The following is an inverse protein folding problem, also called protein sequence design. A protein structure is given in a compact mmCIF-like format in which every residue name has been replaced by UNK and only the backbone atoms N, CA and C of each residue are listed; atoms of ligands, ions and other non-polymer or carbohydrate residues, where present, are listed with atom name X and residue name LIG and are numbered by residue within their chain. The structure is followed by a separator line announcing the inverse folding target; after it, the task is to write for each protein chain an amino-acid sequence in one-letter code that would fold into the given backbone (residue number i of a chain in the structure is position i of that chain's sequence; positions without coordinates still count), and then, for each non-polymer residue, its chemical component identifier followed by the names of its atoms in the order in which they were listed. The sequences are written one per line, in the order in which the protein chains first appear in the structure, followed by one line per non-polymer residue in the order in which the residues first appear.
data_IF_354748945008
#
_entry.id   IF_354748945008
#
_cell.length_a   1.000
_cell.length_b   1.000
_cell.length_c   1.000
_cell.angle_alpha   90.00
_cell.angle_beta   90.00
_cell.angle_gamma   90.00
#
_symmetry.space_group_name_H-M   'P 1'
#
loop_
_entity.id
_entity.type
_entity.pdbx_description
1 polymer ?
#
# COMPACT_ATOMS: atom_id res chain seq x y z
N UNK A 1 13.77 9.69 -27.72
CA UNK A 1 14.95 9.27 -26.83
C UNK A 1 14.42 8.11 -25.82
N UNK A 2 15.40 7.56 -24.98
CA UNK A 2 14.50 6.13 -24.49
C UNK A 2 14.11 6.74 -23.24
N UNK A 3 13.16 6.18 -22.77
CA UNK A 3 12.51 6.37 -21.51
C UNK A 3 13.40 6.41 -20.44
N UNK A 4 12.59 7.74 -19.53
CA UNK A 4 13.65 8.09 -18.31
C UNK A 4 12.88 7.75 -17.08
N UNK A 5 12.88 6.33 -16.22
CA UNK A 5 11.82 6.28 -15.08
C UNK A 5 12.26 7.27 -14.18
N UNK A 6 13.66 8.03 -13.89
CA UNK A 6 13.10 9.14 -12.81
C UNK A 6 12.85 10.20 -12.52
N UNK A 7 12.23 10.65 -14.00
CA UNK A 7 11.37 11.56 -14.52
C UNK A 7 9.77 11.33 -14.01
N UNK A 8 9.90 10.18 -13.94
CA UNK A 8 8.26 9.82 -13.71
C UNK A 8 7.94 8.44 -11.78
N UNK A 9 9.30 8.99 -11.49
CA UNK A 9 9.28 8.86 -9.86
C UNK A 9 8.26 9.31 -9.09
N UNK A 10 7.07 8.72 -8.06
CA UNK A 10 6.68 9.43 -7.30
C UNK A 10 7.08 9.23 -5.72
N UNK A 11 7.15 10.01 -4.58
CA UNK A 11 7.06 9.67 -3.70
C UNK A 11 6.25 9.35 -2.50
N UNK A 12 6.26 7.74 -2.02
CA UNK A 12 5.07 7.60 -1.23
C UNK A 12 5.27 7.12 0.29
N UNK A 13 4.21 6.79 1.10
CA UNK A 13 4.22 6.71 2.54
C UNK A 13 5.84 5.92 2.48
N UNK A 14 6.59 6.60 3.71
CA UNK A 14 7.86 6.33 4.46
C UNK A 14 8.52 6.60 3.39
N UNK A 15 8.66 7.42 2.26
CA UNK A 15 10.19 8.05 1.74
C UNK A 15 10.72 7.18 0.52
N UNK A 16 9.87 5.78 0.12
CA UNK A 16 10.25 5.21 -0.91
C UNK A 16 9.53 5.82 -2.32
N UNK A 17 10.46 5.34 -3.45
CA UNK A 17 10.24 5.52 -5.13
C UNK A 17 8.89 4.56 -4.91
N UNK A 18 8.11 4.92 -5.98
CA UNK A 18 7.63 4.38 -6.50
C UNK A 18 7.38 4.82 -8.22
N UNK A 19 7.52 4.14 -8.91
CA UNK A 19 7.06 3.83 -10.06
C UNK A 19 5.56 3.89 -10.36
N UNK A 20 4.59 4.48 -11.32
CA UNK A 20 3.26 4.66 -11.14
C UNK A 20 3.00 3.06 -12.65
N UNK A 21 1.86 2.68 -12.49
CA UNK A 21 1.60 1.48 -13.34
C UNK A 21 0.99 2.39 -14.91
N UNK A 22 0.97 3.44 -15.21
CA UNK A 22 1.03 4.29 -15.92
C UNK A 22 1.83 4.45 -16.38
N UNK A 23 3.14 4.73 -16.23
CA UNK A 23 4.61 4.88 -16.78
C UNK A 23 5.13 3.67 -16.88
N UNK A 24 4.77 2.55 -16.52
CA UNK A 24 5.32 1.01 -16.53
C UNK A 24 4.56 1.02 -18.08
N UNK A 25 3.53 1.11 -18.28
CA UNK A 25 2.85 1.19 -19.23
C UNK A 25 3.43 1.57 -20.71
N UNK A 26 3.43 3.39 -20.70
CA UNK A 26 4.72 3.77 -21.35
C UNK A 26 5.64 3.45 -21.74
N UNK A 27 6.24 2.90 -20.77
CA UNK A 27 8.15 2.35 -21.25
C UNK A 27 7.51 0.59 -21.55
N UNK A 28 6.79 -0.07 -21.60
CA UNK A 28 6.27 -1.27 -21.89
C UNK A 28 6.36 -1.05 -23.74
N UNK A 29 4.95 -0.03 -23.66
CA UNK A 29 4.57 0.21 -25.18
C UNK A 29 5.70 0.92 -26.07
N UNK A 30 6.68 1.55 -25.40
CA UNK A 30 7.81 2.02 -25.99
C UNK A 30 8.79 1.12 -27.01
N UNK A 31 9.17 0.01 -25.99
CA UNK A 31 9.80 -1.52 -26.11
C UNK A 31 9.17 -2.22 -26.67
N UNK A 32 7.62 -2.73 -26.56
CA UNK A 32 7.17 -4.04 -27.13
C UNK A 32 5.74 -3.32 -27.60
N UNK A 33 5.40 -2.73 -28.40
CA UNK A 33 4.21 -2.09 -29.19
C UNK A 33 2.99 -3.36 -29.47
N UNK A 34 4.01 -4.19 -29.94
CA UNK A 34 3.35 -4.92 -30.46
C UNK A 34 2.26 -6.58 -29.26
N UNK A 35 2.92 -6.44 -28.05
CA UNK A 35 3.06 -7.07 -26.92
C UNK A 35 1.82 -6.80 -26.19
N UNK A 36 0.97 -8.13 -25.83
CA UNK A 36 -0.66 -7.82 -25.68
C UNK A 36 -0.42 -8.17 -23.37
N UNK A 37 -1.21 -6.90 -23.32
CA UNK A 37 -1.74 -7.31 -21.68
C UNK A 37 -3.29 -7.70 -21.39
N UNK A 38 -3.59 -9.00 -21.16
CA UNK A 38 -4.98 -9.59 -21.14
C UNK A 38 -4.99 -9.58 -19.81
N UNK A 39 -6.15 -8.95 -18.95
CA UNK A 39 -6.77 -9.13 -17.77
C UNK A 39 -7.69 -10.07 -17.29
N UNK A 40 -8.13 -10.87 -16.70
CA UNK A 40 -9.15 -11.17 -16.09
C UNK A 40 -9.80 -11.37 -14.09
N UNK A 41 -10.75 -11.23 -14.46
CA UNK A 41 -11.23 -11.44 -13.06
C UNK A 41 -11.09 -13.27 -12.71
N UNK A 42 -9.81 -13.58 -11.06
CA UNK A 42 -10.01 -14.53 -10.92
C UNK A 42 -11.65 -14.73 -9.48
N UNK A 43 -12.11 -13.59 -9.00
CA UNK A 43 -12.54 -13.53 -8.06
C UNK A 43 -13.31 -12.00 -7.75
N UNK A 44 -14.71 -12.25 -8.30
CA UNK A 44 -15.46 -10.69 -7.88
C UNK A 44 -16.25 -10.99 -6.81
N UNK A 45 -16.46 -10.96 -5.44
CA UNK A 45 -17.42 -10.79 -4.81
C UNK A 45 -18.12 -9.19 -4.25
N UNK A 46 -19.08 -9.27 -4.95
CA UNK A 46 -19.74 -7.90 -4.52
C UNK A 46 -20.35 -7.63 -3.11
N UNK A 47 -20.39 -8.84 -2.86
CA UNK A 47 -20.72 -8.55 -1.43
C UNK A 47 -20.10 -8.52 -0.18
N UNK A 48 -18.93 -8.85 -0.37
CA UNK A 48 -18.39 -9.19 0.48
C UNK A 48 -16.79 -8.11 -0.45
N UNK A 49 -16.83 -7.13 -1.05
CA UNK A 49 -16.27 -6.10 -1.60
C UNK A 49 -14.70 -6.49 -2.03
N UNK A 50 -14.30 -8.06 -2.27
CA UNK A 50 -13.65 -8.20 -2.76
C UNK A 50 -13.20 -8.55 -4.25
N UNK A 51 -12.19 -7.73 -4.76
CA UNK A 51 -11.82 -8.12 -5.84
C UNK A 51 -10.52 -8.92 -6.10
N UNK A 52 -10.15 -10.05 -6.94
CA UNK A 52 -8.85 -10.68 -7.21
C UNK A 52 -8.71 -10.70 -9.07
N UNK A 53 -7.82 -10.08 -9.69
CA UNK A 53 -7.50 -9.68 -10.85
C UNK A 53 -6.46 -10.85 -11.01
N UNK A 54 -6.30 -11.18 -12.24
CA UNK A 54 -4.90 -11.56 -12.95
C UNK A 54 -4.57 -10.81 -13.74
N UNK A 55 -3.46 -10.10 -14.29
CA UNK A 55 -2.80 -9.84 -15.30
C UNK A 55 -1.44 -10.89 -16.17
N UNK A 56 -1.92 -11.24 -17.83
CA UNK A 56 -1.00 -12.15 -17.97
C UNK A 56 -0.14 -11.08 -19.20
N UNK A 57 1.05 -11.25 -19.56
CA UNK A 57 1.93 -10.39 -20.44
C UNK A 57 2.35 -11.29 -21.77
N UNK A 58 1.60 -11.57 -23.02
CA UNK A 58 2.43 -12.00 -24.23
C UNK A 58 3.26 -11.25 -25.23
N UNK A 59 4.31 -12.16 -25.53
CA UNK A 59 4.85 -11.40 -26.55
C UNK A 59 3.77 -11.62 -28.10
N UNK A 60 4.66 -11.19 -29.19
CA UNK A 60 3.82 -11.16 -30.59
C UNK A 60 3.55 -12.82 -31.14
N UNK A 61 4.20 -13.93 -30.24
CA UNK A 61 3.91 -15.06 -30.96
C UNK A 61 2.96 -15.81 -29.96
N UNK A 62 2.30 -15.13 -28.79
CA UNK A 62 1.12 -15.56 -28.12
C UNK A 62 1.82 -16.33 -26.79
N UNK A 63 3.33 -16.21 -26.53
CA UNK A 63 3.97 -16.39 -25.80
C UNK A 63 3.77 -16.35 -24.12
N UNK A 64 3.10 -17.01 -22.84
CA UNK A 64 3.15 -15.85 -21.69
C UNK A 64 4.27 -15.80 -21.33
N UNK A 65 5.02 -14.39 -20.89
CA UNK A 65 6.17 -13.92 -20.53
C UNK A 65 6.12 -13.98 -19.01
N UNK A 66 4.65 -12.96 -18.15
CA UNK A 66 4.74 -12.90 -16.81
C UNK A 66 3.11 -12.79 -16.57
N UNK A 67 2.61 -13.13 -15.74
CA UNK A 67 1.43 -13.19 -14.94
C UNK A 67 1.83 -12.44 -13.82
N UNK A 68 0.90 -11.14 -13.08
CA UNK A 68 0.99 -10.91 -12.00
C UNK A 68 -1.02 -11.17 -11.55
N UNK A 69 -0.81 -11.10 -10.34
CA UNK A 69 -2.57 -11.23 -9.71
C UNK A 69 -2.44 -10.40 -8.41
N UNK A 70 -3.62 -9.87 -7.96
CA UNK A 70 -3.80 -8.34 -7.33
C UNK A 70 -5.40 -8.97 -6.48
N UNK A 71 -5.11 -8.57 -5.09
CA UNK A 71 -6.11 -8.71 -4.32
C UNK A 71 -6.61 -7.26 -3.90
N UNK A 72 -7.86 -6.70 -3.81
CA UNK A 72 -8.01 -5.54 -3.25
C UNK A 72 -9.92 -5.49 -1.96
N UNK A 73 -9.91 -5.09 -1.45
CA UNK A 73 -11.35 -4.36 -0.35
C UNK A 73 -11.94 -3.57 -0.75
N UNK A 74 -13.39 -3.47 -0.68
CA UNK A 74 -14.05 -2.22 -0.30
C UNK A 74 -13.52 -1.73 0.69
N UNK A 75 -12.85 -2.09 1.59
CA UNK A 75 -12.78 -1.49 3.16
C UNK A 75 -11.38 -1.04 2.65
N UNK A 76 -10.56 -0.92 1.85
CA UNK A 76 -9.49 -0.37 1.67
C UNK A 76 -9.53 1.03 0.89
N UNK A 77 -10.44 0.50 -0.47
CA UNK A 77 -10.70 1.49 -1.37
C UNK A 77 -12.39 1.11 -1.95
N UNK A 78 -12.99 2.31 -2.39
CA UNK A 78 -13.99 2.20 -2.83
C UNK A 78 -13.72 1.84 -4.39
N UNK A 79 -13.30 2.36 -5.03
CA UNK A 79 -12.58 1.76 -6.52
C UNK A 79 -11.48 0.14 -6.55
N UNK A 80 -12.06 -0.03 -5.61
CA UNK A 80 -11.40 -1.76 -5.19
C UNK A 80 -11.37 -2.59 -6.08
N UNK A 81 -12.15 -2.49 -7.48
CA UNK A 81 -12.00 -3.44 -8.90
C UNK A 81 -11.16 -3.05 -9.55
N UNK A 82 -11.06 -1.83 -9.71
CA UNK A 82 -10.62 -1.01 -10.67
C UNK A 82 -8.76 -0.86 -10.46
N UNK A 83 -8.43 -0.85 -9.00
CA UNK A 83 -6.94 -1.10 -8.08
C UNK A 83 -6.87 -2.59 -8.42
N UNK A 84 -7.72 -3.75 -7.91
CA UNK A 84 -7.19 -4.64 -8.18
C UNK A 84 -7.05 -5.05 -9.53
N UNK A 85 -7.64 -4.65 -10.74
CA UNK A 85 -7.07 -4.95 -12.36
C UNK A 85 -5.71 -4.13 -12.38
N UNK A 86 -5.40 -2.84 -11.95
CA UNK A 86 -4.46 -2.23 -12.34
C UNK A 86 -3.25 -2.32 -11.66
N UNK A 87 -3.66 -2.84 -10.32
CA UNK A 87 -2.13 -3.40 -9.54
C UNK A 87 -1.65 -4.77 -9.99
N UNK A 88 -3.11 -5.44 -10.80
CA UNK A 88 -2.21 -6.96 -11.49
C UNK A 88 -1.40 -6.68 -13.01
N UNK A 89 -1.71 -5.73 -13.30
CA UNK A 89 -1.00 -5.25 -14.35
C UNK A 89 0.24 -4.76 -13.65
N UNK A 90 0.33 -3.72 -13.07
CA UNK A 90 1.40 -3.64 -12.66
C UNK A 90 2.66 -4.46 -11.90
N UNK A 91 2.46 -5.78 -11.42
CA UNK A 91 2.68 -6.80 -10.67
C UNK A 91 3.17 -7.20 -12.11
N UNK A 92 2.56 -8.01 -13.00
CA UNK A 92 2.79 -8.41 -14.49
C UNK A 92 3.94 -7.95 -14.72
N UNK A 93 3.92 -6.58 -15.21
CA UNK A 93 4.91 -5.51 -15.77
C UNK A 93 6.12 -5.79 -15.34
N UNK A 94 6.13 -5.42 -13.47
CA UNK A 94 7.33 -5.74 -12.55
C UNK A 94 7.93 -6.92 -12.65
N UNK A 95 7.33 -7.74 -12.98
CA UNK A 95 8.06 -8.99 -13.51
C UNK A 95 9.19 -9.29 -14.33
N UNK A 96 8.63 -8.17 -15.44
CA UNK A 96 9.15 -8.48 -16.38
C UNK A 96 10.64 -7.20 -16.92
N UNK A 97 10.76 -6.64 -15.48
CA UNK A 97 11.39 -5.56 -14.91
C UNK A 97 11.17 -3.94 -15.21
N UNK A 98 10.00 -3.63 -15.67
CA UNK A 98 9.31 -2.52 -15.95
C UNK A 98 9.19 -1.64 -14.60
N UNK A 99 9.51 -1.22 -13.94
CA UNK A 99 9.41 -0.19 -12.54
C UNK A 99 10.00 -1.48 -11.43
N UNK A 100 10.64 -2.80 -11.18
CA UNK A 100 10.67 -3.55 -10.54
C UNK A 100 11.28 -2.99 -9.02
N UNK A 101 12.72 -2.08 -9.22
CA UNK A 101 13.51 -1.20 -8.02
C UNK A 101 12.81 -0.24 -7.50
N UNK A 102 11.56 0.19 -8.15
CA UNK A 102 10.67 0.89 -7.67
C UNK A 102 9.05 0.07 -7.48
N UNK A 103 8.90 -1.10 -7.10
CA UNK A 103 7.77 -2.02 -6.86
C UNK A 103 7.66 -2.13 -5.41
N UNK A 104 6.93 -1.40 -4.51
CA UNK A 104 6.71 -2.05 -3.25
C UNK A 104 5.93 -2.97 -3.04
N UNK A 105 5.36 -3.88 -3.62
CA UNK A 105 4.46 -4.71 -3.75
C UNK A 105 5.31 -6.23 -4.39
N UNK A 106 6.95 -5.82 -4.20
CA UNK A 106 7.95 -7.02 -4.32
C UNK A 106 8.97 -7.03 -3.05
N UNK A 107 8.57 -5.89 -2.25
CA UNK A 107 10.04 -5.08 -0.92
C UNK A 107 9.45 -6.14 -0.15
N UNK A 108 10.28 -6.71 0.59
CA UNK A 108 9.83 -7.60 1.98
C UNK A 108 9.52 -6.92 3.27
N UNK A 109 9.97 -5.99 3.17
CA UNK A 109 10.48 -4.86 4.52
C UNK A 109 11.21 -6.26 5.58
N UNK A 110 10.44 -5.91 6.45
CA UNK A 110 11.04 -6.38 7.75
C UNK A 110 11.55 -8.15 7.91
N UNK A 111 10.27 -8.71 6.69
CA UNK A 111 9.74 -10.03 6.78
C UNK A 111 10.52 -11.37 6.06
N UNK A 112 11.95 -10.84 6.05
CA UNK A 112 13.15 -11.66 4.88
C UNK A 112 12.42 -13.55 5.24
N UNK A 113 12.01 -14.10 4.54
CA UNK A 113 11.17 -15.32 4.68
C UNK A 113 12.70 -16.62 4.13
N UNK A 114 13.54 -16.18 4.20
CA UNK A 114 14.96 -17.38 3.76
C UNK A 114 15.48 -17.93 4.72
N UNK A 115 15.23 -17.56 6.16
CA UNK A 115 15.81 -18.48 6.95
C UNK A 115 14.39 -18.50 8.14
N UNK A 116 13.80 -20.15 8.00
CA UNK A 116 13.22 -20.42 9.75
C UNK A 116 14.13 -19.97 10.62
N UNK A 117 13.77 -18.64 11.65
CA UNK A 117 14.42 -18.65 12.68
C UNK A 117 13.17 -18.94 13.38
N UNK A 118 13.61 -20.45 14.47
CA UNK A 118 12.17 -20.68 15.18
C UNK A 118 11.46 -19.54 15.82
N UNK A 119 10.77 -19.26 15.92
CA UNK A 119 9.21 -18.27 16.55
C UNK A 119 9.96 -18.29 17.87
N UNK A 120 10.83 -17.61 18.83
CA UNK A 120 11.01 -17.96 20.00
C UNK A 120 9.96 -17.11 20.47
N UNK A 121 8.65 -17.34 21.29
CA UNK A 121 7.65 -17.27 22.01
C UNK A 121 8.31 -16.13 22.78
N UNK A 122 8.34 -14.57 22.72
CA UNK A 122 8.95 -14.27 23.73
C UNK A 122 7.42 -13.76 24.54
N UNK A 123 8.30 -15.40 25.73
CA UNK A 123 7.82 -15.19 26.79
C UNK A 123 8.65 -14.09 27.38
N UNK A 124 7.33 -12.94 27.74
CA UNK A 124 8.12 -11.88 28.88
C UNK A 124 8.45 -12.18 30.17
N UNK A 125 10.05 -12.86 29.54
CA UNK A 125 10.48 -13.16 31.14
C UNK A 125 11.16 -11.76 32.06
N UNK A 126 10.24 -11.07 32.84
CA UNK A 126 10.74 -10.30 33.72
C UNK A 126 12.09 -10.66 34.40
N UNK A 127 12.85 -10.07 34.13
CA UNK A 127 14.22 -10.17 34.98
C UNK A 127 14.00 -10.75 36.85
N UNK A 128 14.26 -11.56 37.09
CA UNK A 128 13.88 -12.03 38.61
C UNK A 128 15.14 -11.79 38.97
N UNK A 129 16.12 -10.86 39.47
CA UNK A 129 16.97 -10.50 40.43
C UNK A 129 15.79 -9.85 41.23
N UNK A 130 16.17 -10.06 42.60
CA UNK A 130 15.64 -9.41 43.49
C UNK A 130 16.65 -9.97 44.68
N UNK A 131 17.42 -8.69 44.70
CA UNK A 131 18.65 -8.16 45.81
C UNK A 131 17.91 -8.04 46.30
N UNK A 132 18.64 -8.53 47.78
CA UNK A 132 17.70 -8.46 49.74
C UNK A 132 17.76 -7.18 49.98
N UNK A 133 16.68 -6.96 50.60
CA UNK A 133 16.00 -5.44 51.57
C UNK A 133 17.16 -5.52 52.11
N UNK A 134 17.45 -3.79 51.99
CA UNK A 134 17.96 -2.73 53.33
C UNK A 134 16.84 -1.76 53.52
N UNK A 135 16.17 -1.55 54.65
CA UNK A 135 15.59 -1.02 54.79
C UNK A 135 16.43 0.29 54.85
N UNK A 136 15.93 1.64 54.44
CA UNK A 136 16.11 2.74 55.17
C UNK A 136 15.02 3.52 54.60
N UNK A 137 14.35 4.19 55.44
CA UNK A 137 13.26 5.66 55.60
C UNK A 137 13.54 6.77 54.11
N UNK A 138 13.04 7.05 53.75
CA UNK A 138 12.57 8.50 53.11
C UNK A 138 11.81 8.75 52.50
N UNK A 139 10.82 9.21 53.06
CA UNK A 139 9.01 9.89 52.33
C UNK A 139 9.70 10.64 51.25
N UNK A 140 8.92 10.65 50.45
CA UNK A 140 8.73 11.47 48.86
C UNK A 140 7.38 11.63 48.81
N UNK A 141 6.95 13.00 48.18
CA UNK A 141 5.97 13.56 47.87
C UNK A 141 5.60 13.10 46.82
N UNK A 142 4.17 12.81 46.30
CA UNK A 142 3.20 12.64 45.23
C UNK A 142 3.21 13.85 44.42
N UNK A 143 3.82 13.69 42.96
CA UNK A 143 3.67 14.59 41.78
C UNK A 143 1.97 14.90 41.59
N UNK A 144 1.71 15.90 40.84
CA UNK A 144 0.62 16.87 41.32
C UNK A 144 -0.20 16.22 39.83
N UNK A 145 -1.82 15.66 39.94
CA UNK A 145 -2.30 15.13 38.82
C UNK A 145 -2.62 16.24 37.94
N UNK A 146 -2.02 15.94 36.50
CA UNK A 146 -1.90 16.87 35.48
C UNK A 146 -3.59 17.21 34.98
N UNK A 147 -4.41 18.22 34.94
CA UNK A 147 -5.63 18.19 34.55
C UNK A 147 -5.85 17.57 32.99
N UNK A 148 -6.56 17.17 32.91
CA UNK A 148 -7.07 16.22 31.45
C UNK A 148 -7.83 18.01 30.81
N UNK A 149 -7.11 18.56 29.61
CA UNK A 149 -7.77 19.59 28.85
C UNK A 149 -8.85 19.07 27.66
N UNK A 150 -9.99 18.94 28.18
CA UNK A 150 -11.23 19.07 27.06
C UNK A 150 -10.41 19.51 25.50
N UNK A 151 -10.62 18.49 24.55
CA UNK A 151 -11.17 18.65 23.20
C UNK A 151 -11.89 20.11 22.91
N UNK A 152 -11.52 20.93 21.65
CA UNK A 152 -12.37 21.80 21.31
C UNK A 152 -12.94 21.55 20.36
N UNK A 153 -14.73 21.43 20.41
CA UNK A 153 -15.50 21.44 19.65
C UNK A 153 -15.49 21.46 18.19
N UNK A 154 -16.42 20.58 17.26
CA UNK A 154 -16.34 20.54 15.70
C UNK A 154 -16.53 22.02 15.31
N UNK A 155 -16.10 22.27 13.78
CA UNK A 155 -16.40 23.45 12.81
C UNK A 155 -18.13 23.62 13.24
N UNK A 156 -18.36 24.63 12.46
CA UNK A 156 -19.79 24.83 12.40
C UNK A 156 -20.18 24.58 10.81
N UNK A 157 -21.45 24.11 10.34
CA UNK A 157 -21.61 23.77 8.97
C UNK A 157 -21.24 25.07 8.24
N UNK A 158 -21.02 24.53 7.04
CA UNK A 158 -21.01 25.46 5.92
C UNK A 158 -22.42 25.91 5.45
N UNK A 159 -23.05 27.27 5.25
CA UNK A 159 -23.96 28.23 4.70
C UNK A 159 -23.89 27.75 3.19
N UNK A 160 -24.91 26.83 2.63
CA UNK A 160 -25.24 26.46 1.15
C UNK A 160 -26.00 28.17 0.56
N UNK A 161 -25.06 28.77 0.11
CA UNK A 161 -25.51 30.23 -0.38
C UNK A 161 -26.02 29.77 -1.83
N UNK A 162 -27.20 30.01 -2.03
CA UNK A 162 -27.69 29.47 -3.06
C UNK A 162 -26.91 30.02 -4.63
N UNK A 163 -27.40 29.10 -5.39
CA UNK A 163 -27.10 29.20 -7.10
C UNK A 163 -28.05 29.62 -7.67
N UNK A 164 -27.83 31.28 -8.14
CA UNK A 164 -29.47 31.89 -8.38
C UNK A 164 -29.75 31.24 -9.83
N UNK A 165 -30.78 31.26 -10.42
CA UNK A 165 -31.37 29.95 -11.90
C UNK A 165 -30.97 30.74 -12.75
N UNK A 166 -30.21 29.62 -13.42
CA UNK A 166 -29.58 30.23 -15.07
C UNK A 166 -30.53 31.33 -16.00
N UNK A 167 -30.22 31.95 -16.89
CA UNK A 167 -30.74 32.49 -17.85
C UNK A 167 -31.06 32.10 -19.55
N UNK A 168 -32.71 32.18 -19.48
CA UNK A 168 -32.12 31.55 -20.63
C UNK A 168 -31.75 32.05 -22.19
N UNK A 169 -31.21 31.54 -23.31
CA UNK A 169 -30.99 31.62 -24.60
C UNK A 169 -30.47 30.33 -25.12
#
# INVERSE_FOLDING_TARGET
MPFNVRNHLIRVQGGREYLPVAYRLVWFREEHPDWSILTQPLSLDLERGIAVFQAEVRDADNRVLARGTKAETAKGFGDYIEKAETGAVGRALGMLGYGTQFAPEFDEGERLVDTPLPHSVQRSAEPAWRAPDQRDSRVRPEPPVRATRPYPSAPPPVSNRGIPPGDPR
#
